data_IF_225551847649
#
_entry.id   IF_225551847649
#
_cell.length_a   1.000
_cell.length_b   1.000
_cell.length_c   1.000
_cell.angle_alpha   90.00
_cell.angle_beta   90.00
_cell.angle_gamma   90.00
#
_symmetry.space_group_name_H-M   'P 1'
#
loop_
_entity.id
_entity.type
_entity.pdbx_description
1 polymer ?
#
# COMPACT_ATOMS: atom_id res chain seq x y z
N UNK A 1 20.42 23.98 -5.60
CA UNK A 1 19.73 24.09 -7.21
C UNK A 1 21.14 23.42 -7.99
N UNK A 2 22.65 23.33 -7.72
CA UNK A 2 23.23 22.80 -8.53
C UNK A 2 23.28 21.39 -8.10
N UNK A 3 23.26 20.46 -7.45
CA UNK A 3 23.01 19.25 -6.96
C UNK A 3 21.90 18.54 -7.46
N UNK A 4 20.70 19.02 -7.21
CA UNK A 4 19.61 18.11 -7.83
C UNK A 4 19.60 18.02 -9.40
N UNK A 5 20.14 19.04 -10.36
CA UNK A 5 20.76 19.49 -11.97
C UNK A 5 21.79 17.97 -12.03
N UNK A 6 22.76 17.67 -11.54
CA UNK A 6 23.47 16.57 -11.50
C UNK A 6 22.58 15.32 -11.48
N UNK A 7 21.91 14.96 -9.88
CA UNK A 7 21.00 13.90 -9.67
C UNK A 7 20.02 13.71 -10.87
N UNK A 8 19.48 14.65 -11.31
CA UNK A 8 18.28 14.47 -12.13
C UNK A 8 18.65 13.89 -13.74
N UNK A 9 20.34 14.81 -13.79
CA UNK A 9 20.76 13.79 -15.23
C UNK A 9 21.86 12.81 -14.91
N UNK A 10 22.14 12.28 -14.19
CA UNK A 10 22.53 10.55 -13.31
C UNK A 10 21.07 10.15 -13.59
N UNK A 11 20.01 10.06 -12.78
CA UNK A 11 18.90 9.59 -12.78
C UNK A 11 18.30 9.25 -14.40
N UNK A 12 18.56 10.41 -15.78
CA UNK A 12 17.88 10.72 -16.76
C UNK A 12 19.01 9.57 -17.44
N UNK A 13 20.40 9.15 -17.69
CA UNK A 13 21.07 8.43 -17.55
C UNK A 13 20.39 7.03 -17.37
N UNK A 14 20.37 6.76 -16.48
CA UNK A 14 20.08 5.53 -15.86
C UNK A 14 18.83 5.27 -16.93
N UNK A 15 17.80 5.78 -16.51
CA UNK A 15 16.61 5.63 -17.26
C UNK A 15 16.74 5.15 -18.81
N UNK A 16 17.74 5.80 -19.12
CA UNK A 16 18.02 5.60 -20.88
C UNK A 16 18.78 4.01 -20.97
N UNK A 17 19.36 4.08 -20.05
CA UNK A 17 20.45 2.79 -20.23
C UNK A 17 19.82 1.39 -19.94
N UNK A 18 18.80 1.58 -18.61
CA UNK A 18 17.56 0.89 -18.02
C UNK A 18 16.43 0.23 -19.34
N UNK A 19 16.26 1.45 -20.32
CA UNK A 19 15.25 1.30 -21.41
C UNK A 19 16.03 0.00 -22.50
N UNK A 20 17.19 0.75 -22.84
CA UNK A 20 17.89 0.29 -23.69
C UNK A 20 17.97 -1.42 -23.85
N UNK A 21 18.85 -0.95 -22.25
CA UNK A 21 19.00 -2.66 -22.03
C UNK A 21 17.98 -3.13 -21.58
N UNK A 22 16.78 -3.59 -21.79
CA UNK A 22 15.64 -4.02 -21.50
C UNK A 22 14.15 -3.57 -22.77
N UNK A 23 15.08 -3.28 -24.03
CA UNK A 23 14.23 -3.06 -24.72
C UNK A 23 13.70 -4.43 -25.34
N UNK A 24 14.40 -5.71 -25.10
CA UNK A 24 13.86 -7.22 -25.59
C UNK A 24 12.88 -7.12 -25.43
N UNK A 25 11.79 -7.55 -26.35
CA UNK A 25 10.44 -8.35 -26.54
C UNK A 25 10.19 -9.69 -25.75
N UNK A 26 9.27 -9.93 -25.06
CA UNK A 26 9.08 -10.64 -24.16
C UNK A 26 7.22 -11.20 -24.44
N UNK A 27 7.47 -12.03 -24.81
CA UNK A 27 5.94 -12.99 -25.33
C UNK A 27 5.18 -13.29 -23.60
N UNK A 28 4.46 -12.55 -23.80
CA UNK A 28 3.30 -12.68 -21.97
C UNK A 28 2.14 -13.19 -22.73
N UNK A 29 1.55 -13.80 -21.66
CA UNK A 29 0.35 -14.15 -21.35
C UNK A 29 -0.50 -14.14 -20.08
N UNK A 30 -1.43 -13.16 -20.01
CA UNK A 30 -2.39 -12.61 -18.70
C UNK A 30 -3.72 -13.38 -19.15
N UNK A 31 -4.04 -13.95 -18.51
CA UNK A 31 -5.39 -14.65 -18.43
C UNK A 31 -6.01 -15.12 -19.96
N UNK A 32 -6.81 -14.08 -20.51
CA UNK A 32 -7.32 -14.43 -21.93
C UNK A 32 -6.51 -13.65 -22.99
N UNK A 33 -5.40 -12.71 -22.26
CA UNK A 33 -4.67 -11.43 -23.27
C UNK A 33 -3.49 -11.85 -23.74
N UNK A 34 -2.84 -12.21 -24.57
CA UNK A 34 -1.42 -12.22 -25.05
C UNK A 34 -0.81 -11.52 -25.73
N UNK A 35 0.20 -11.49 -25.99
CA UNK A 35 1.44 -9.97 -26.64
C UNK A 35 2.17 -9.70 -26.36
N UNK A 36 3.16 -9.04 -26.92
CA UNK A 36 4.47 -8.56 -27.24
C UNK A 36 4.81 -7.37 -26.78
N UNK A 37 5.28 -7.19 -25.11
CA UNK A 37 5.83 -5.98 -25.06
C UNK A 37 7.78 -6.42 -23.85
N UNK A 38 8.02 -5.24 -24.12
CA UNK A 38 9.32 -4.63 -23.95
C UNK A 38 9.81 -5.16 -22.48
N UNK A 39 10.64 -5.54 -21.79
CA UNK A 39 11.02 -6.07 -20.59
C UNK A 39 11.10 -5.28 -19.61
N UNK A 40 11.52 -4.05 -20.17
CA UNK A 40 11.25 -2.73 -19.11
C UNK A 40 9.90 -1.92 -18.93
N UNK A 41 8.93 -2.15 -19.74
CA UNK A 41 7.29 -2.06 -19.68
C UNK A 41 6.77 -2.86 -19.38
N UNK A 42 7.33 -4.13 -19.06
CA UNK A 42 6.55 -5.53 -17.83
C UNK A 42 6.95 -5.04 -16.71
N UNK A 43 8.05 -4.94 -16.26
CA UNK A 43 9.05 -4.82 -15.00
C UNK A 43 8.36 -3.63 -14.39
N UNK A 44 8.20 -2.53 -15.14
CA UNK A 44 7.94 -0.92 -14.80
C UNK A 44 5.97 -1.79 -13.99
N UNK A 45 5.51 -1.84 -15.15
CA UNK A 45 4.15 -2.32 -15.13
C UNK A 45 3.86 -3.24 -13.57
N UNK A 46 4.32 -4.23 -13.48
CA UNK A 46 4.22 -5.36 -12.42
C UNK A 46 4.99 -4.79 -11.01
N UNK A 47 5.73 -3.77 -11.06
CA UNK A 47 6.26 -3.40 -9.93
C UNK A 47 5.49 -2.16 -9.34
N UNK A 48 5.11 -0.96 -10.49
CA UNK A 48 3.85 0.00 -10.04
C UNK A 48 2.36 -1.14 -9.33
N UNK A 49 2.17 -2.08 -9.93
CA UNK A 49 0.78 -2.86 -9.71
C UNK A 49 0.75 -2.95 -8.11
N UNK A 50 2.47 -3.99 -7.99
CA UNK A 50 2.89 -5.08 -6.69
C UNK A 50 2.57 -3.72 -5.43
N UNK A 51 3.44 -2.41 -6.05
CA UNK A 51 3.54 -1.37 -4.95
C UNK A 51 1.90 -0.79 -4.47
N UNK A 52 1.18 -0.80 -5.08
CA UNK A 52 -0.19 -0.11 -5.40
C UNK A 52 -1.10 -1.24 -4.39
N UNK A 53 -0.93 -2.83 -4.57
CA UNK A 53 -1.77 -3.72 -3.74
C UNK A 53 -1.19 -3.61 -2.77
N UNK A 54 0.56 -3.51 -2.40
CA UNK A 54 0.83 -3.51 -0.76
C UNK A 54 0.71 -2.35 -0.55
N UNK A 55 0.27 -0.94 -1.02
CA UNK A 55 0.10 0.14 -0.49
C UNK A 55 -1.59 -0.34 0.35
N UNK A 56 -2.19 -0.55 -0.88
CA UNK A 56 -3.60 -0.51 -0.37
C UNK A 56 -3.85 -1.84 0.70
N UNK A 57 -3.42 -2.54 0.81
CA UNK A 57 -2.88 -4.02 1.69
C UNK A 57 -2.64 -3.48 3.13
N UNK A 58 -1.79 -2.60 2.89
CA UNK A 58 -1.02 -1.63 4.15
C UNK A 58 -2.22 -0.93 5.11
N UNK A 59 -2.65 0.08 3.80
CA UNK A 59 -3.66 0.94 4.33
C UNK A 59 -5.13 0.25 5.17
N UNK A 60 -5.81 -0.46 4.36
CA UNK A 60 -6.72 -1.46 5.16
C UNK A 60 -6.31 -2.18 6.44
N UNK A 61 -5.49 -2.72 6.57
CA UNK A 61 -4.40 -3.01 7.52
C UNK A 61 -4.51 -2.37 9.04
N UNK A 62 -3.61 -1.10 8.35
CA UNK A 62 -3.96 -0.15 9.51
C UNK A 62 -5.17 0.19 10.23
N UNK A 63 -6.04 0.41 9.32
CA UNK A 63 -7.06 1.07 9.12
C UNK A 63 -7.64 0.27 10.81
N UNK A 64 -7.68 -0.94 10.47
CA UNK A 64 -8.58 -2.14 10.90
C UNK A 64 -8.11 -1.99 12.62
N UNK A 65 -6.57 -2.03 12.59
CA UNK A 65 -5.96 -1.60 14.35
C UNK A 65 -6.11 -0.59 15.13
N UNK A 66 -6.61 0.21 14.44
CA UNK A 66 -6.92 1.54 14.94
C UNK A 66 -8.51 2.13 15.45
N UNK A 67 -9.73 0.91 15.02
CA UNK A 67 -11.09 0.51 15.48
C UNK A 67 -11.08 -0.17 16.33
N UNK A 68 -9.66 -1.31 16.33
CA UNK A 68 -10.23 -2.16 17.49
C UNK A 68 -9.25 -1.22 19.26
N UNK A 69 -8.26 -0.63 19.03
CA UNK A 69 -8.43 0.56 19.85
C UNK A 69 -9.24 1.30 20.42
N UNK A 70 -10.47 1.48 19.78
CA UNK A 70 -11.05 2.66 20.04
C UNK A 70 -12.23 1.86 21.27
N UNK A 71 -12.61 0.51 20.58
CA UNK A 71 -13.58 -0.73 21.71
C UNK A 71 -13.26 -1.02 22.80
N UNK A 72 -11.94 -1.11 22.68
CA UNK A 72 -11.36 -1.38 23.96
C UNK A 72 -11.30 -0.47 25.24
N UNK A 73 -10.78 0.91 24.65
CA UNK A 73 -10.84 2.23 25.51
C UNK A 73 -12.27 2.48 26.03
N UNK A 74 -12.93 1.96 25.42
CA UNK A 74 -14.23 2.22 25.94
C UNK A 74 -15.17 1.50 26.94
N UNK A 75 -14.44 -0.31 26.76
CA UNK A 75 -14.74 -0.81 27.68
C UNK A 75 -13.73 -1.25 28.79
N UNK A 76 -12.86 -0.28 28.88
CA UNK A 76 -12.18 -0.43 29.81
C UNK A 76 -12.07 1.00 30.79
N UNK A 77 -13.08 2.05 30.57
CA UNK A 77 -13.64 3.10 31.63
C UNK A 77 -14.10 2.36 32.92
N UNK A 78 -13.25 2.17 33.86
CA UNK A 78 -14.44 1.90 35.34
C UNK A 78 -15.39 2.09 35.78
N UNK A 79 -16.18 3.55 35.44
CA UNK A 79 -17.10 4.35 35.44
C UNK A 79 -17.90 4.29 34.87
N UNK A 80 -18.04 3.41 34.03
CA UNK A 80 -18.92 3.18 32.51
C UNK A 80 -19.86 1.83 33.03
N UNK A 81 -18.76 1.06 33.44
CA UNK A 81 -19.24 -0.42 34.05
C UNK A 81 -20.34 -0.40 35.42
N UNK A 82 -19.90 0.89 36.11
CA UNK A 82 -20.47 0.83 37.56
C UNK A 82 -21.84 1.10 37.59
N UNK A 83 -22.13 2.50 36.36
CA UNK A 83 -23.54 3.29 36.17
C UNK A 83 -24.28 2.25 35.75
N UNK A 84 -24.09 1.29 34.67
CA UNK A 84 -24.70 0.60 34.31
C UNK A 84 -25.25 -0.46 35.23
N UNK A 85 -24.54 -1.35 36.14
CA UNK A 85 -24.25 -1.97 37.20
C UNK A 85 -25.93 -1.65 37.68
N UNK A 86 -25.44 0.22 38.33
CA UNK A 86 -26.37 0.24 39.70
C UNK A 86 -27.93 0.87 39.12
N UNK A 87 -27.62 1.04 37.24
CA UNK A 87 -29.26 1.52 36.80
C UNK A 87 -30.00 0.31 36.70
N UNK A 88 -29.42 -1.31 36.68
CA UNK A 88 -29.67 -2.65 36.67
C UNK A 88 -30.14 -2.76 38.17
N UNK A 89 -29.41 -2.60 38.47
CA UNK A 89 -29.65 -2.99 40.07
C UNK A 89 -30.89 -2.52 40.68
N UNK A 90 -31.12 -0.91 40.15
CA UNK A 90 -32.00 0.17 40.68
C UNK A 90 -33.67 -0.15 39.89
N UNK A 91 -33.74 -1.38 39.61
CA UNK A 91 -35.19 -1.45 38.34
C UNK A 91 -35.47 -3.09 38.79
N UNK A 92 -34.79 -3.49 39.82
CA UNK A 92 -35.46 -4.62 40.52
C UNK A 92 -35.89 -4.46 41.76
#
# INVERSE_FOLDING_TARGET
MKKSFWILMVLAVLVVVFSVQNADPVHIRVLTWQGDISLAILLITTFILGALVGALYYGLTMRQKKNSKKDNIARDIPFEKEKKQEEIEADE
#
